data_IF_600766972548
#
_entry.id   IF_600766972548
#
_cell.length_a   1.000
_cell.length_b   1.000
_cell.length_c   1.000
_cell.angle_alpha   90.00
_cell.angle_beta   90.00
_cell.angle_gamma   90.00
#
_symmetry.space_group_name_H-M   'P 1'
#
loop_
_entity.id
_entity.type
_entity.pdbx_description
1 polymer ?
#
# COMPACT_ATOMS: atom_id res chain seq x y z
N UNK A 1 19.30 -7.94 -22.21
CA UNK A 1 18.87 -7.02 -22.64
C UNK A 1 17.33 -6.56 -22.54
N UNK A 2 16.63 -5.45 -22.23
CA UNK A 2 15.64 -5.17 -22.28
C UNK A 2 14.72 -5.58 -23.71
N UNK A 3 13.99 -6.76 -23.78
CA UNK A 3 13.64 -6.53 -24.92
C UNK A 3 11.99 -5.69 -25.13
N UNK A 4 11.49 -5.50 -26.40
CA UNK A 4 10.17 -4.62 -26.21
C UNK A 4 9.33 -5.82 -26.15
N UNK A 5 7.87 -5.75 -26.48
CA UNK A 5 7.37 -6.95 -26.55
C UNK A 5 6.97 -6.35 -27.86
N UNK A 6 5.98 -7.45 -28.39
CA UNK A 6 5.40 -7.40 -29.63
C UNK A 6 4.51 -6.32 -30.44
N UNK A 7 4.08 -5.51 -29.37
CA UNK A 7 3.16 -4.11 -29.19
C UNK A 7 3.36 -3.35 -28.14
N UNK A 8 3.67 -2.25 -28.23
CA UNK A 8 3.87 -0.69 -27.58
C UNK A 8 2.49 -0.29 -27.78
N UNK A 9 1.63 -0.06 -26.47
CA UNK A 9 0.41 1.23 -26.49
C UNK A 9 0.94 2.15 -26.03
N UNK A 10 0.78 3.14 -27.03
CA UNK A 10 1.29 4.81 -26.72
C UNK A 10 0.17 5.15 -26.86
N UNK A 11 -0.68 6.44 -25.42
CA UNK A 11 -1.75 7.29 -25.82
C UNK A 11 -2.89 6.01 -26.57
N UNK A 12 -3.19 4.95 -26.40
CA UNK A 12 -4.28 4.06 -26.58
C UNK A 12 -3.96 3.55 -27.56
N UNK A 13 -2.84 3.96 -28.63
CA UNK A 13 -2.59 3.35 -29.92
C UNK A 13 -1.70 2.41 -29.64
N UNK A 14 -1.78 0.90 -30.13
CA UNK A 14 -0.82 -0.13 -30.60
C UNK A 14 0.07 -0.20 -31.81
N UNK A 15 1.69 -0.04 -31.51
CA UNK A 15 1.75 -0.27 -32.55
C UNK A 15 2.77 -1.61 -32.73
N UNK A 16 3.13 -2.07 -33.69
CA UNK A 16 4.13 -2.90 -33.78
C UNK A 16 5.32 -2.57 -33.42
N UNK A 17 6.19 -2.93 -32.57
CA UNK A 17 7.58 -2.80 -31.59
C UNK A 17 8.10 -3.05 -33.21
N UNK A 18 8.29 -4.11 -34.29
CA UNK A 18 8.71 -4.10 -35.35
C UNK A 18 8.98 -3.36 -36.66
N UNK A 19 8.23 -2.21 -36.40
CA UNK A 19 7.58 -1.83 -37.38
C UNK A 19 8.21 -0.27 -36.87
N UNK A 20 8.78 0.29 -35.63
CA UNK A 20 9.54 1.20 -34.59
C UNK A 20 10.55 1.46 -35.09
N UNK A 21 10.77 2.99 -35.32
CA UNK A 21 12.41 2.99 -35.45
C UNK A 21 13.18 2.88 -34.72
N UNK A 22 14.55 2.72 -34.03
CA UNK A 22 15.75 2.48 -33.36
C UNK A 22 15.49 3.80 -32.10
N UNK A 23 14.98 5.04 -32.59
CA UNK A 23 15.16 5.71 -31.93
C UNK A 23 13.70 5.69 -30.96
N UNK A 24 12.89 5.14 -32.09
CA UNK A 24 11.50 4.75 -30.98
C UNK A 24 11.50 4.08 -30.18
N UNK A 25 11.95 2.83 -30.76
CA UNK A 25 12.29 2.06 -29.43
C UNK A 25 13.04 2.37 -28.22
N UNK A 26 13.76 3.32 -28.33
CA UNK A 26 14.91 3.65 -27.36
C UNK A 26 13.77 4.40 -26.51
N UNK A 27 13.16 5.02 -26.91
CA UNK A 27 11.96 6.08 -26.38
C UNK A 27 10.96 5.11 -25.28
N UNK A 28 10.96 3.91 -26.03
CA UNK A 28 9.65 2.93 -25.66
C UNK A 28 9.79 2.48 -24.90
N UNK A 29 11.93 1.68 -24.63
CA UNK A 29 11.93 1.60 -23.07
C UNK A 29 12.25 2.76 -22.18
N UNK A 30 12.60 3.59 -22.46
CA UNK A 30 12.83 4.98 -21.25
C UNK A 30 11.63 4.95 -20.84
N UNK A 31 10.53 5.03 -21.35
CA UNK A 31 8.84 5.40 -20.77
C UNK A 31 8.87 4.37 -19.74
N UNK A 32 9.06 2.87 -20.25
CA UNK A 32 8.62 2.27 -19.39
C UNK A 32 9.67 1.89 -17.83
N UNK A 33 10.66 1.93 -18.48
CA UNK A 33 11.65 2.44 -17.05
C UNK A 33 10.74 3.71 -15.96
N UNK A 34 10.47 4.78 -16.43
CA UNK A 34 9.93 5.78 -15.72
C UNK A 34 8.91 5.59 -15.39
N UNK A 35 7.56 4.41 -15.69
CA UNK A 35 6.46 4.47 -15.44
C UNK A 35 6.68 3.05 -14.63
N UNK A 36 7.82 2.72 -14.19
CA UNK A 36 7.97 1.58 -13.39
C UNK A 36 8.41 2.68 -11.91
N UNK A 37 9.12 3.32 -12.30
CA UNK A 37 9.65 4.34 -11.01
C UNK A 37 7.96 5.13 -10.50
N UNK A 38 7.43 5.97 -11.43
CA UNK A 38 6.15 6.18 -10.93
C UNK A 38 5.51 5.45 -9.97
N UNK A 39 5.20 4.41 -10.72
CA UNK A 39 4.61 3.34 -9.80
C UNK A 39 4.97 3.06 -8.35
N UNK A 40 6.37 2.76 -8.45
CA UNK A 40 7.11 2.55 -7.18
C UNK A 40 6.72 4.17 -6.26
N UNK A 41 6.58 5.05 -6.93
CA UNK A 41 6.60 6.63 -6.54
C UNK A 41 5.05 6.84 -5.58
N UNK A 42 4.42 6.21 -6.40
CA UNK A 42 2.69 6.34 -5.81
C UNK A 42 2.77 5.76 -5.06
N UNK A 43 3.52 3.83 -4.69
CA UNK A 43 3.38 3.39 -3.20
C UNK A 43 3.61 3.62 -1.95
N UNK A 44 5.54 4.63 -2.40
CA UNK A 44 5.67 5.45 -1.67
C UNK A 44 5.05 6.53 -0.96
N UNK A 45 3.99 7.29 -1.73
CA UNK A 45 2.90 8.11 -1.31
C UNK A 45 1.59 7.49 -0.76
N UNK A 46 1.06 6.61 -1.41
CA UNK A 46 0.23 6.19 -0.32
C UNK A 46 0.94 5.66 1.22
N UNK A 47 1.82 4.91 1.39
CA UNK A 47 2.49 4.69 2.78
C UNK A 47 2.49 5.81 3.52
N UNK A 48 3.01 6.92 2.62
CA UNK A 48 3.37 8.20 3.75
C UNK A 48 1.83 8.77 3.94
N UNK A 49 0.65 9.09 2.91
CA UNK A 49 -0.67 9.34 3.19
C UNK A 49 -0.69 8.46 4.55
N UNK A 50 -1.24 7.23 4.70
CA UNK A 50 -1.15 6.44 5.56
C UNK A 50 -0.70 6.59 7.14
N UNK A 51 0.09 7.01 7.03
CA UNK A 51 1.20 7.25 8.26
C UNK A 51 0.77 9.15 8.51
N UNK A 52 0.44 9.65 7.71
CA UNK A 52 -0.05 11.29 8.15
C UNK A 52 -1.53 10.95 8.53
N UNK A 53 -2.34 10.49 7.98
CA UNK A 53 -3.52 10.24 8.43
C UNK A 53 -3.56 9.69 9.77
N UNK A 54 -3.24 9.11 10.17
CA UNK A 54 -2.96 8.35 11.78
C UNK A 54 -2.17 9.35 12.67
N UNK A 55 -1.57 10.13 12.46
CA UNK A 55 -0.91 11.43 12.81
C UNK A 55 -2.12 12.45 13.53
N UNK A 56 -2.59 12.43 12.12
CA UNK A 56 -3.77 13.70 12.12
C UNK A 56 -4.77 13.23 12.98
N UNK A 57 -5.26 12.34 13.14
CA UNK A 57 -5.91 11.14 14.05
C UNK A 57 -6.12 11.71 15.24
N UNK A 58 -4.35 11.36 15.92
CA UNK A 58 -3.58 11.23 16.98
C UNK A 58 -3.55 12.64 17.72
N UNK A 59 -3.57 13.74 16.53
CA UNK A 59 -2.93 15.04 17.06
C UNK A 59 -4.78 15.57 17.54
N UNK A 60 -5.80 15.46 16.55
CA UNK A 60 -6.61 15.11 17.21
C UNK A 60 -7.49 15.06 18.49
N UNK A 61 -7.42 13.88 18.87
CA UNK A 61 -7.49 13.03 19.68
C UNK A 61 -6.77 14.09 21.26
N UNK A 62 -5.78 14.34 20.64
CA UNK A 62 -4.91 14.93 22.17
C UNK A 62 -5.72 16.80 21.89
N UNK A 63 -5.49 17.11 21.01
CA UNK A 63 -6.19 18.61 20.90
C UNK A 63 -7.43 18.64 21.71
N UNK A 64 -8.16 17.82 21.18
CA UNK A 64 -9.70 17.77 21.66
C UNK A 64 -9.63 17.72 23.48
N UNK A 65 -8.56 17.54 24.32
CA UNK A 65 -8.54 17.40 25.86
C UNK A 65 -8.53 16.31 26.41
N UNK A 66 -8.38 14.92 25.24
CA UNK A 66 -8.48 13.96 26.12
C UNK A 66 -7.16 13.03 26.37
N UNK A 67 -6.74 14.07 27.21
CA UNK A 67 -5.71 13.32 28.33
C UNK A 67 -5.98 13.11 29.52
N UNK A 68 -7.20 12.68 30.22
CA UNK A 68 -7.74 12.02 30.98
C UNK A 68 -8.52 10.92 30.51
N UNK A 69 -8.06 9.48 30.02
CA UNK A 69 -7.92 8.29 30.14
C UNK A 69 -6.58 7.27 30.43
N UNK A 70 -5.73 7.75 30.43
CA UNK A 70 -4.87 6.66 31.60
C UNK A 70 -5.16 6.39 32.91
N UNK A 71 -6.04 6.88 33.00
CA UNK A 71 -6.69 5.71 34.67
C UNK A 71 -7.34 4.94 33.76
N UNK A 72 -7.71 3.81 34.06
CA UNK A 72 -8.26 2.24 34.50
C UNK A 72 -8.01 1.64 33.76
N UNK A 73 -6.73 1.02 33.42
CA UNK A 73 -6.44 -0.64 33.14
C UNK A 73 -6.72 -1.03 34.77
N UNK A 74 -7.94 -1.44 35.05
CA UNK A 74 -8.11 -2.52 35.94
C UNK A 74 -7.31 -3.97 35.45
N UNK A 75 -7.04 -4.73 36.28
CA UNK A 75 -6.49 -6.01 35.89
C UNK A 75 -7.65 -6.36 35.38
N UNK A 76 -8.20 -7.51 34.29
CA UNK A 76 -9.10 -8.17 34.00
C UNK A 76 -8.36 -9.31 34.45
N UNK A 77 -9.24 -9.84 35.90
CA UNK A 77 -9.45 -11.37 36.64
C UNK A 77 -9.21 -12.37 35.61
N UNK A 78 -7.79 -13.34 35.90
CA UNK A 78 -7.91 -14.41 34.90
C UNK A 78 -9.50 -14.88 34.73
N UNK A 79 -9.71 -15.14 33.59
CA UNK A 79 -11.18 -15.98 33.05
C UNK A 79 -10.78 -17.70 33.73
N UNK A 80 -11.80 -18.19 34.91
CA UNK A 80 -11.32 -19.51 35.51
C UNK A 80 -11.62 -20.16 34.07
N UNK A 81 -10.63 -21.51 34.45
CA UNK A 81 -11.19 -22.12 32.97
C UNK A 81 -11.91 -23.03 32.95
N UNK A 82 -13.21 -23.11 32.13
CA UNK A 82 -13.93 -24.01 31.81
C UNK A 82 -14.04 -25.21 32.52
N UNK A 83 -14.96 -26.04 33.04
CA UNK A 83 -14.70 -27.27 33.36
C UNK A 83 -15.42 -27.76 32.19
N UNK A 84 -14.49 -29.16 31.69
CA UNK A 84 -15.37 -30.35 31.00
C UNK A 84 -16.25 -30.57 31.18
N UNK A 85 -17.54 -30.31 29.74
CA UNK A 85 -18.81 -31.22 30.02
C UNK A 85 -18.30 -32.66 30.32
N UNK A 86 -18.27 -33.29 31.14
CA UNK A 86 -17.73 -34.98 31.21
C UNK A 86 -19.52 -35.44 30.18
N UNK A 87 -19.01 -36.67 29.42
CA UNK A 87 -19.66 -37.20 28.15
C UNK A 87 -20.21 -38.62 29.38
N UNK A 88 -21.36 -38.49 29.96
CA UNK A 88 -22.08 -39.66 30.08
C UNK A 88 -23.16 -40.55 29.09
N UNK A 89 -23.04 -41.53 27.76
CA UNK A 89 -23.23 -42.48 27.69
C UNK A 89 -24.19 -42.54 28.12
#
# INVERSE_FOLDING_TARGET
MMTLPQYVTINGTSYASANLSDAAKTQAVNIQVVDAELARLQQQTAIAQTARNTYVAALIEAVKGREASAAAEKPKKPRAPRKPKAKAE
#
